data_IF_203269303555
#
_entry.id   IF_203269303555
#
_cell.length_a   1.000
_cell.length_b   1.000
_cell.length_c   1.000
_cell.angle_alpha   90.00
_cell.angle_beta   90.00
_cell.angle_gamma   90.00
#
_symmetry.space_group_name_H-M   'P 1'
#
loop_
_entity.id
_entity.type
_entity.pdbx_description
1 polymer ?
#
# COMPACT_ATOMS: atom_id res chain seq x y z
N UNK A 1 -14.49 12.10 6.33
CA UNK A 1 -13.91 13.22 6.21
C UNK A 1 -12.30 13.61 7.31
N UNK A 2 -12.64 13.33 8.59
CA UNK A 2 -11.27 13.58 9.78
C UNK A 2 -10.83 12.71 9.83
N UNK A 3 -11.30 11.46 9.35
CA UNK A 3 -10.14 10.25 9.23
C UNK A 3 -9.41 10.53 8.01
N UNK A 4 -10.07 10.55 6.81
CA UNK A 4 -8.87 10.85 5.99
C UNK A 4 -7.91 11.92 6.03
N UNK A 5 -8.25 13.40 6.58
CA UNK A 5 -7.43 14.47 7.01
C UNK A 5 -6.41 13.70 7.70
N UNK A 6 -6.44 13.25 9.06
CA UNK A 6 -5.27 12.57 9.92
C UNK A 6 -4.89 11.84 9.23
N UNK A 7 -4.83 10.62 8.40
CA UNK A 7 -4.38 9.94 7.62
C UNK A 7 -3.38 10.61 6.92
N UNK A 8 -4.07 11.60 6.13
CA UNK A 8 -3.29 12.65 4.87
C UNK A 8 -1.81 12.93 6.29
N UNK A 9 -1.97 13.63 7.19
CA UNK A 9 -1.00 14.27 8.03
C UNK A 9 -0.16 13.31 8.58
N UNK A 10 -0.48 12.23 9.18
CA UNK A 10 0.04 11.12 9.64
C UNK A 10 0.70 10.54 8.62
N UNK A 11 0.62 10.21 8.01
CA UNK A 11 1.53 9.47 6.59
C UNK A 11 2.22 10.00 6.12
N UNK A 12 2.13 11.75 5.72
CA UNK A 12 3.05 12.15 5.46
C UNK A 12 4.21 12.87 6.23
N UNK A 13 3.51 13.32 7.04
CA UNK A 13 4.40 13.31 8.92
C UNK A 13 5.76 12.10 8.68
N UNK A 14 5.30 10.86 9.16
CA UNK A 14 5.81 10.08 9.25
C UNK A 14 6.65 9.63 8.43
N UNK A 15 6.80 9.43 7.21
CA UNK A 15 7.48 9.61 5.70
C UNK A 15 8.45 10.57 5.83
N UNK A 16 8.24 11.96 6.05
CA UNK A 16 9.06 13.34 6.33
C UNK A 16 10.20 13.08 7.45
N UNK A 17 9.86 12.62 8.44
CA UNK A 17 10.98 12.34 9.62
C UNK A 17 12.07 11.13 9.38
N UNK A 18 10.94 10.04 8.88
CA UNK A 18 11.74 8.75 8.49
C UNK A 18 13.17 8.78 8.05
N UNK A 19 14.49 7.87 8.28
CA UNK A 19 15.44 8.35 7.27
C UNK A 19 15.17 7.46 6.13
N UNK A 20 15.79 8.22 5.07
CA UNK A 20 14.86 7.46 3.83
C UNK A 20 16.34 6.45 3.46
N UNK A 21 15.88 4.99 3.22
CA UNK A 21 16.62 4.04 2.74
C UNK A 21 16.63 3.52 1.56
N UNK A 22 15.72 3.74 0.97
CA UNK A 22 15.23 3.92 -0.53
C UNK A 22 16.06 5.14 -1.44
N UNK A 23 16.34 4.08 -2.64
CA UNK A 23 16.80 5.13 -3.87
C UNK A 23 15.70 6.21 -4.03
N UNK A 24 15.98 7.28 -4.78
CA UNK A 24 15.02 8.02 -6.08
C UNK A 24 14.44 6.97 -6.73
N UNK A 25 15.11 5.72 -7.32
CA UNK A 25 14.63 4.98 -8.27
C UNK A 25 13.60 4.39 -7.83
N UNK A 26 13.97 3.21 -6.94
CA UNK A 26 13.06 2.51 -6.27
C UNK A 26 12.00 3.09 -5.83
N UNK A 27 11.93 4.35 -5.17
CA UNK A 27 10.85 5.08 -4.63
C UNK A 27 9.82 5.58 -5.60
N UNK A 28 10.45 5.91 -6.35
CA UNK A 28 9.13 6.12 -8.01
C UNK A 28 8.80 5.20 -8.72
N UNK A 29 9.38 3.75 -8.96
CA UNK A 29 8.99 2.89 -9.17
C UNK A 29 8.30 1.98 -8.66
N UNK A 30 9.03 1.50 -7.47
CA UNK A 30 7.43 0.96 -6.58
C UNK A 30 6.54 1.87 -6.37
N UNK A 31 6.28 3.19 -6.35
CA UNK A 31 5.14 3.78 -6.31
C UNK A 31 4.46 3.98 -7.45
N UNK A 32 4.48 3.82 -8.52
CA UNK A 32 4.22 3.93 -9.71
C UNK A 32 3.69 2.17 -10.25
N UNK A 33 4.20 1.02 -9.41
CA UNK A 33 3.99 0.10 -9.71
C UNK A 33 2.36 -0.34 -8.57
N UNK A 34 2.57 0.31 -7.54
CA UNK A 34 1.43 0.28 -6.16
C UNK A 34 0.25 0.43 -6.81
N UNK A 35 0.69 2.06 -7.40
CA UNK A 35 -0.88 2.92 -7.69
C UNK A 35 -1.45 2.14 -8.97
N UNK A 36 -0.54 1.38 -9.86
CA UNK A 36 -1.11 1.22 -10.96
C UNK A 36 -1.52 -0.29 -11.08
N UNK A 37 -0.98 -1.22 -9.77
CA UNK A 37 -1.55 -2.37 -9.22
C UNK A 37 -2.75 -2.22 -8.24
N UNK A 38 -2.59 -1.49 -7.28
CA UNK A 38 -4.28 -0.94 -6.60
C UNK A 38 -5.42 -0.31 -7.34
N UNK A 39 -5.08 0.38 -8.38
CA UNK A 39 -6.32 0.79 -8.87
C UNK A 39 -7.23 0.10 -10.05
N UNK A 40 -5.58 -1.06 -10.47
CA UNK A 40 -6.34 -2.16 -10.97
C UNK A 40 -6.98 -3.36 -10.69
N UNK A 41 -7.04 -3.63 -9.33
CA UNK A 41 -7.50 -4.06 -8.49
C UNK A 41 -8.65 -3.72 -7.97
N UNK A 42 -8.82 -2.18 -7.64
CA UNK A 42 -10.51 -1.54 -7.41
C UNK A 42 -10.94 -1.22 -8.73
N UNK A 43 -10.57 -1.22 -10.23
CA UNK A 43 -11.64 -0.96 -11.60
C UNK A 43 -12.31 -2.66 -11.34
N UNK A 44 -11.32 -3.75 -11.09
CA UNK A 44 -12.17 -5.21 -10.55
C UNK A 44 -13.39 -5.33 -9.36
N UNK A 45 -12.85 -5.03 -8.41
CA UNK A 45 -13.16 -5.35 -7.23
C UNK A 45 -14.11 -4.87 -6.80
N UNK A 46 -14.18 -3.17 -6.98
CA UNK A 46 -15.09 -1.76 -6.59
C UNK A 46 -15.49 -1.46 -8.10
N UNK A 47 -15.41 -0.84 -8.99
CA UNK A 47 -15.92 -0.83 -9.53
C UNK A 47 -16.74 -2.13 -10.80
N UNK A 48 -16.68 -3.22 -10.71
CA UNK A 48 -16.68 -4.18 -11.48
C UNK A 48 -17.95 -4.90 -11.56
N UNK A 49 -16.98 -5.04 -10.08
CA UNK A 49 -17.60 -6.52 -9.14
C UNK A 49 -18.68 -6.06 -7.64
N UNK A 50 -18.38 -4.44 -7.08
CA UNK A 50 -19.27 -3.86 -6.47
C UNK A 50 -19.10 -4.70 -5.50
N UNK A 51 -17.50 -5.14 -4.82
CA UNK A 51 -17.22 -5.42 -3.80
C UNK A 51 -17.46 -4.69 -2.49
N UNK A 52 -16.61 -3.73 -2.45
CA UNK A 52 -16.77 -2.62 -1.57
C UNK A 52 -16.42 -1.57 -2.45
N UNK A 53 -16.50 -0.20 -1.81
CA UNK A 53 -16.13 0.93 -2.27
C UNK A 53 -15.84 2.22 -1.52
N UNK A 54 -15.46 3.47 -1.88
CA UNK A 54 -14.85 4.17 -0.95
C UNK A 54 -15.85 5.37 -1.42
N UNK A 55 -16.25 6.19 -0.41
CA UNK A 55 -17.21 7.51 -0.25
C UNK A 55 -18.57 6.98 -0.64
N UNK A 56 -18.64 7.70 -2.27
CA UNK A 56 -19.90 7.41 -2.84
C UNK A 56 -19.63 6.15 -3.76
N UNK A 57 -20.90 5.68 -4.77
CA UNK A 57 -20.70 4.35 -5.59
C UNK A 57 -19.88 5.46 -6.82
N UNK A 58 -19.79 5.01 -7.29
CA UNK A 58 -18.70 4.97 -8.37
C UNK A 58 -17.53 6.09 -8.81
N UNK A 59 -17.07 6.70 -9.63
CA UNK A 59 -15.90 7.19 -9.91
C UNK A 59 -15.83 8.93 -8.97
N UNK A 60 -15.90 8.63 -7.73
CA UNK A 60 -15.50 9.95 -7.08
C UNK A 60 -13.84 10.44 -7.69
N UNK A 61 -13.68 11.29 -7.75
CA UNK A 61 -12.18 12.21 -7.84
C UNK A 61 -11.41 12.56 -6.58
N UNK A 62 -12.14 12.63 -5.57
CA UNK A 62 -11.70 12.75 -3.73
C UNK A 62 -11.03 10.92 -4.15
N UNK A 63 -12.02 10.25 -4.16
CA UNK A 63 -11.77 8.83 -3.58
C UNK A 63 -10.42 8.83 -4.59
N UNK A 64 -10.23 9.05 -5.55
CA UNK A 64 -9.20 8.72 -6.60
C UNK A 64 -8.07 8.88 -6.24
N UNK A 65 -8.11 10.83 -5.84
CA UNK A 65 -6.75 11.01 -4.90
C UNK A 65 -6.39 10.65 -3.88
N UNK A 66 -7.86 10.34 -3.26
CA UNK A 66 -6.89 9.88 -1.50
C UNK A 66 -6.14 8.55 -1.80
N UNK A 67 -7.21 7.46 -2.78
CA UNK A 67 -6.76 6.49 -2.98
C UNK A 67 -4.85 5.99 -3.36
N UNK A 68 -5.02 7.02 -4.29
CA UNK A 68 -3.20 7.16 -5.00
C UNK A 68 -2.53 7.49 -3.66
N UNK A 69 -3.01 8.72 -3.16
CA UNK A 69 -2.04 8.90 -1.99
C UNK A 69 -1.51 7.94 -0.88
N UNK A 70 -2.90 7.09 -0.39
CA UNK A 70 -2.54 6.22 -0.02
C UNK A 70 -1.45 4.91 -0.52
N UNK A 71 -1.97 4.17 -2.00
CA UNK A 71 -0.83 3.62 -2.29
C UNK A 71 0.46 3.86 -2.39
N UNK A 72 0.48 5.32 -2.38
CA UNK A 72 2.16 5.76 -2.78
C UNK A 72 3.47 5.79 -1.24
N UNK A 73 2.18 6.59 -0.07
CA UNK A 73 2.42 6.73 1.09
C UNK A 73 2.77 5.61 1.82
N UNK A 74 1.58 4.00 2.06
CA UNK A 74 1.77 2.87 2.80
C UNK A 74 2.92 2.19 1.83
N UNK A 75 3.15 1.97 0.36
CA UNK A 75 4.05 1.75 0.02
C UNK A 75 5.27 2.13 0.30
N UNK A 76 5.91 3.62 0.34
CA UNK A 76 6.97 3.69 0.89
C UNK A 76 7.33 3.71 2.26
N UNK A 77 6.53 4.40 3.31
CA UNK A 77 6.52 3.58 4.42
C UNK A 77 7.02 2.50 5.01
N UNK A 78 6.16 0.75 4.35
CA UNK A 78 6.19 -0.31 4.75
C UNK A 78 7.67 -0.87 4.03
N UNK A 79 8.35 -0.19 2.54
CA UNK A 79 9.48 -0.49 1.84
C UNK A 79 10.46 -0.05 2.44
N UNK A 80 10.50 1.25 3.08
CA UNK A 80 11.71 1.58 3.56
C UNK A 80 12.27 1.02 4.81
N UNK A 81 10.81 1.03 5.45
CA UNK A 81 11.03 0.00 7.23
C UNK A 81 11.23 -1.07 7.20
N UNK A 82 11.23 -1.89 5.87
CA UNK A 82 11.09 -3.15 6.13
C UNK A 82 12.55 -3.91 6.36
N UNK A 83 12.92 -4.47 6.98
CA UNK A 83 14.14 -5.17 7.97
C UNK A 83 14.36 -6.41 7.36
N UNK A 84 14.97 -5.92 6.15
CA UNK A 84 15.70 -6.90 5.34
C UNK A 84 16.70 -7.77 5.40
N UNK A 85 17.26 -7.40 6.66
CA UNK A 85 18.88 -8.18 6.84
C UNK A 85 18.87 -8.47 8.56
N UNK A 86 17.29 -8.44 8.89
CA UNK A 86 16.54 -9.59 9.69
C UNK A 86 16.53 -10.59 9.81
N UNK A 87 16.16 -11.66 10.70
CA UNK A 87 15.84 -12.96 10.70
C UNK A 87 14.40 -12.81 10.35
N UNK A 88 13.75 -14.43 9.22
CA UNK A 88 13.11 -14.27 8.89
C UNK A 88 11.44 -14.06 9.54
N UNK A 89 11.58 -14.54 11.01
CA UNK A 89 10.65 -14.03 12.12
C UNK A 89 10.31 -12.36 12.11
N UNK A 90 11.12 -11.74 12.62
CA UNK A 90 11.32 -10.80 12.43
C UNK A 90 10.81 -9.70 11.13
N UNK A 91 10.89 -10.57 9.72
CA UNK A 91 10.33 -9.88 8.37
C UNK A 91 8.25 -10.33 8.65
N UNK A 92 8.53 -11.68 9.17
CA UNK A 92 7.16 -12.07 8.96
C UNK A 92 6.32 -11.07 9.83
N UNK A 93 6.94 -10.97 11.12
CA UNK A 93 5.95 -9.94 12.32
C UNK A 93 6.15 -8.85 11.67
N UNK A 94 7.27 -8.27 10.82
CA UNK A 94 7.00 -6.97 10.31
C UNK A 94 5.35 -6.91 9.17
N UNK A 95 5.69 -7.83 8.50
CA UNK A 95 4.44 -7.62 7.51
C UNK A 95 3.01 -7.96 8.20
N UNK A 96 3.29 -8.82 9.62
CA UNK A 96 2.22 -9.53 10.11
C UNK A 96 1.73 -8.08 10.66
N UNK A 97 2.61 -7.36 11.39
CA UNK A 97 1.96 -5.79 11.89
C UNK A 97 1.70 -4.73 11.01
N UNK A 98 2.09 -4.80 10.16
CA UNK A 98 1.44 -3.87 9.20
C UNK A 98 0.09 -4.67 8.77
N UNK A 99 -0.42 -5.97 8.42
CA UNK A 99 -1.18 -6.46 7.89
C UNK A 99 -2.32 -6.47 8.79
N UNK A 100 -2.11 -6.08 10.34
CA UNK A 100 -3.25 -5.95 11.47
C UNK A 100 -3.05 -4.68 11.51
N UNK A 101 -2.31 -3.11 11.27
CA UNK A 101 -2.62 -2.22 10.77
C UNK A 101 -3.68 -1.54 10.05
N UNK A 102 -2.97 -2.26 8.57
CA UNK A 102 -4.29 -2.04 8.05
C UNK A 102 -5.21 -2.36 7.90
N UNK A 103 -6.01 -3.98 8.60
CA UNK A 103 -7.35 -4.32 9.08
C UNK A 103 -8.10 -3.27 10.33
N UNK A 104 -7.28 -3.01 11.14
CA UNK A 104 -7.79 -2.08 12.12
C UNK A 104 -7.91 -0.85 11.41
N UNK A 105 -7.34 -0.18 10.07
CA UNK A 105 -7.25 0.83 9.41
C UNK A 105 -8.91 0.64 8.82
N UNK A 106 -9.02 -0.32 8.07
CA UNK A 106 -10.14 -1.13 6.91
C UNK A 106 -11.26 -1.05 8.13
N UNK A 107 -11.41 -1.31 9.65
CA UNK A 107 -12.50 -1.11 10.57
C UNK A 107 -12.90 -0.29 10.79
N UNK A 108 -11.74 0.87 11.05
CA UNK A 108 -12.29 2.30 11.21
C UNK A 108 -12.58 2.99 10.02
N UNK A 109 -12.28 2.43 8.70
CA UNK A 109 -12.59 3.63 7.64
C UNK A 109 -14.43 2.80 7.64
N UNK A 110 -14.74 1.74 7.74
CA UNK A 110 -15.89 1.18 7.66
C UNK A 110 -16.84 2.19 8.40
N UNK A 111 -16.42 2.62 9.86
CA UNK A 111 -17.47 3.14 10.51
C UNK A 111 -17.15 4.58 10.34
N UNK A 112 -16.58 5.08 9.07
CA UNK A 112 -16.66 7.08 8.97
C UNK A 112 -16.91 7.13 8.04
N UNK A 113 -17.90 5.96 7.12
CA UNK A 113 -18.64 6.30 5.40
C UNK A 113 -17.48 6.34 4.41
N UNK A 114 -16.75 6.44 4.25
CA UNK A 114 -15.06 6.23 4.16
C UNK A 114 -15.51 5.26 3.04
N UNK A 115 -15.07 3.83 3.73
CA UNK A 115 -15.47 3.08 3.08
C UNK A 115 -16.50 1.86 3.90
N UNK A 116 -17.13 1.22 2.79
CA UNK A 116 -18.07 0.28 2.33
C UNK A 116 -18.03 -0.97 1.95
N UNK A 117 -19.06 -2.08 2.87
CA UNK A 117 -18.97 -3.66 2.20
C UNK A 117 -20.26 -3.35 1.15
N UNK A 118 -20.83 -4.22 0.33
CA UNK A 118 -21.66 -4.65 -0.17
C UNK A 118 -21.53 -6.90 0.07
N UNK A 119 -20.16 -7.26 -1.08
CA UNK A 119 -19.86 -8.54 -1.00
C UNK A 119 -18.87 -8.67 -0.66
N UNK A 120 -18.02 -7.64 0.30
CA UNK A 120 -16.51 -8.46 0.79
C UNK A 120 -16.73 -8.87 2.24
N UNK A 121 -15.59 -9.12 2.56
CA UNK A 121 -15.57 -10.06 4.20
C UNK A 121 -14.49 -9.60 4.63
N UNK A 122 -13.80 -9.05 5.99
CA UNK A 122 -13.20 -8.67 6.82
C UNK A 122 -11.84 -9.48 6.89
N UNK A 123 -12.39 -11.11 6.55
CA UNK A 123 -11.65 -12.27 6.61
C UNK A 123 -11.11 -11.86 5.13
N UNK A 124 -11.56 -11.51 4.17
CA UNK A 124 -10.63 -11.61 2.79
C UNK A 124 -9.51 -10.67 2.87
N UNK A 125 -9.77 -9.31 3.25
CA UNK A 125 -8.71 -8.46 3.38
C UNK A 125 -7.60 -8.83 4.44
N UNK A 126 -7.91 -9.79 5.56
CA UNK A 126 -7.06 -10.52 6.70
C UNK A 126 -5.91 -11.57 6.05
N UNK A 127 -6.05 -12.23 4.90
CA UNK A 127 -6.01 -12.84 3.84
C UNK A 127 -4.82 -12.01 2.94
N UNK A 128 -5.35 -10.98 2.14
CA UNK A 128 -4.77 -10.81 0.99
C UNK A 128 -3.95 -9.33 1.72
N UNK A 129 -3.81 -8.80 2.50
CA UNK A 129 -2.92 -7.82 3.42
C UNK A 129 -1.65 -8.01 2.98
N UNK A 130 -1.36 -9.38 4.04
CA UNK A 130 -0.02 -9.89 4.20
C UNK A 130 0.84 -10.16 2.53
N UNK A 131 -0.41 -10.86 1.90
CA UNK A 131 0.04 -11.35 0.32
C UNK A 131 0.76 -9.35 -0.80
N UNK A 132 -0.39 -8.57 -0.68
CA UNK A 132 -0.12 -7.30 -1.10
C UNK A 132 1.51 -6.79 -0.36
N UNK A 133 1.60 -6.98 0.81
CA UNK A 133 2.56 -6.52 1.42
C UNK A 133 3.82 -7.50 0.56
N UNK A 134 3.70 -8.75 0.35
CA UNK A 134 4.49 -9.59 -0.34
C UNK A 134 5.51 -8.97 -1.67
N UNK A 135 4.05 -8.86 -2.31
CA UNK A 135 3.59 -8.78 -3.86
C UNK A 135 4.83 -7.37 -3.95
N UNK A 136 4.69 -6.27 -2.98
CA UNK A 136 5.34 -4.67 -3.25
C UNK A 136 6.59 -5.40 -2.75
N UNK A 137 6.98 -6.40 -1.88
CA UNK A 137 8.43 -6.47 -1.70
C UNK A 137 9.29 -7.33 -2.90
N UNK A 138 8.27 -7.95 -3.34
CA UNK A 138 8.76 -9.01 -4.55
C UNK A 138 9.52 -7.70 -5.52
N UNK A 139 8.38 -7.31 -6.00
CA UNK A 139 8.82 -5.74 -6.78
C UNK A 139 10.04 -5.36 -6.59
N UNK A 140 10.38 -4.64 -5.25
CA UNK A 140 11.39 -3.91 -5.12
C UNK A 140 12.74 -4.65 -5.27
N UNK A 141 12.80 -6.14 -4.71
CA UNK A 141 14.19 -6.96 -5.06
C UNK A 141 13.88 -6.83 -6.37
N UNK A 142 12.99 -6.91 -7.20
CA UNK A 142 12.78 -6.96 -8.70
C UNK A 142 13.75 -5.90 -9.35
N UNK A 143 13.01 -4.37 -8.77
CA UNK A 143 14.21 -3.49 -9.54
C UNK A 143 15.14 -3.62 -8.96
N UNK A 144 15.66 -3.85 -8.30
CA UNK A 144 16.98 -3.82 -7.35
C UNK A 144 17.82 -4.81 -8.22
N UNK A 145 17.64 -5.77 -8.52
CA UNK A 145 18.17 -6.99 -9.47
C UNK A 145 18.08 -6.48 -11.08
N UNK A 146 17.11 -5.61 -11.71
CA UNK A 146 17.12 -4.72 -12.99
C UNK A 146 18.56 -3.80 -12.86
N UNK A 147 18.23 -2.73 -11.46
CA UNK A 147 19.21 -2.27 -11.45
C UNK A 147 20.91 -2.40 -11.46
N UNK A 148 20.81 -3.54 -10.56
CA UNK A 148 22.47 -4.14 -10.71
C UNK A 148 22.76 -4.81 -11.70
N UNK A 149 22.26 -5.11 -12.69
CA UNK A 149 22.23 -5.75 -14.43
C UNK A 149 22.26 -4.89 -14.95
N UNK A 150 21.63 -3.43 -15.47
CA UNK A 150 21.92 -2.60 -15.52
C UNK A 150 23.65 -1.85 -15.74
N UNK A 151 23.94 -1.62 -14.41
CA UNK A 151 24.86 -1.62 -13.74
C UNK A 151 25.79 -2.35 -14.51
N UNK A 152 25.97 -2.99 -14.35
CA UNK A 152 26.72 -4.25 -15.01
C UNK A 152 27.26 -4.55 -16.54
N UNK A 153 26.44 -3.35 -17.07
CA UNK A 153 26.45 -3.61 -18.81
C UNK A 153 27.00 -2.02 -19.06
N UNK A 154 26.98 -1.57 -18.21
CA UNK A 154 27.52 -0.09 -18.84
C UNK A 154 29.35 -0.12 -18.25
N UNK A 155 29.62 -0.70 -17.09
CA UNK A 155 31.13 -1.03 -17.20
C UNK A 155 31.84 -2.21 -18.09
#
# INVERSE_FOLDING_TARGET
MLLMAVTVIVFSVSFLLMPKRLSGLEMYTTSLFAVFFGLSTDLFLDVKYHLYGYFDVGVDGLAYVFIVFIYVTVNLLFLNGYPMHRPIWVQAAYIGGWSLFSLLYEMAALRTEIFYYHGWKLSYSAALYPLLFLILLWHLLFVRRLAAKAKRRSE
#
